data_IF_962003595282
#
_entry.id   IF_962003595282
#
_cell.length_a   1.000
_cell.length_b   1.000
_cell.length_c   1.000
_cell.angle_alpha   90.00
_cell.angle_beta   90.00
_cell.angle_gamma   90.00
#
_symmetry.space_group_name_H-M   'P 1'
#
loop_
_entity.id
_entity.type
_entity.pdbx_description
1 polymer ?
#
# COMPACT_ATOMS: atom_id res chain seq x y z
N UNK A 1 20.89 8.96 -10.81
CA UNK A 1 20.79 7.80 -10.08
C UNK A 1 19.21 6.58 -10.31
N UNK A 2 19.56 5.97 -10.92
CA UNK A 2 18.37 4.98 -11.11
C UNK A 2 18.34 3.99 -9.58
N UNK A 3 17.71 3.85 -9.15
CA UNK A 3 17.28 3.28 -7.82
C UNK A 3 17.05 1.63 -8.68
N UNK A 4 17.94 0.56 -8.20
CA UNK A 4 17.27 -0.79 -8.35
C UNK A 4 16.17 -1.05 -8.39
N UNK A 5 15.37 -1.33 -9.43
CA UNK A 5 14.03 -2.21 -9.95
C UNK A 5 13.90 -2.98 -8.83
N UNK A 6 13.76 -3.25 -7.53
CA UNK A 6 13.32 -4.59 -7.07
C UNK A 6 12.22 -5.47 -7.91
N UNK A 7 12.87 -6.73 -8.11
CA UNK A 7 11.93 -7.39 -8.40
C UNK A 7 10.39 -7.25 -7.84
N UNK A 8 9.07 -7.24 -8.45
CA UNK A 8 8.01 -7.19 -7.77
C UNK A 8 7.67 -8.13 -7.22
N UNK A 9 7.17 -7.85 -5.80
CA UNK A 9 6.82 -9.42 -4.85
C UNK A 9 5.30 -9.56 -4.93
N UNK A 10 5.16 -10.87 -5.11
CA UNK A 10 3.20 -10.68 -4.87
C UNK A 10 2.82 -12.20 -3.72
N UNK A 11 2.13 -11.70 -2.66
CA UNK A 11 2.17 -12.40 -1.75
C UNK A 11 0.36 -13.06 -1.92
N UNK A 12 -0.08 -14.17 -2.81
CA UNK A 12 -1.56 -14.21 -2.88
C UNK A 12 -2.10 -14.95 -1.64
N UNK A 13 -1.52 -15.18 -0.50
CA UNK A 13 -2.35 -15.77 0.46
C UNK A 13 -2.40 -14.71 1.89
N UNK A 14 -2.19 -13.56 1.23
CA UNK A 14 -1.81 -12.37 2.47
C UNK A 14 -2.66 -11.64 2.13
N UNK A 15 -3.63 -11.14 3.51
CA UNK A 15 -4.21 -9.79 3.20
C UNK A 15 -3.29 -8.45 4.09
N UNK A 16 -3.60 -7.48 2.78
CA UNK A 16 -3.21 -6.29 3.73
C UNK A 16 -4.58 -5.41 4.34
N UNK A 17 -4.28 -5.12 5.74
CA UNK A 17 -5.54 -4.80 6.33
C UNK A 17 -5.23 -3.22 6.66
N UNK A 18 -6.21 -2.10 6.84
CA UNK A 18 -5.68 -1.58 6.85
C UNK A 18 -6.62 -0.26 7.52
N UNK A 19 -6.37 -0.15 9.41
CA UNK A 19 -7.02 0.50 9.74
C UNK A 19 -7.42 1.76 9.34
N UNK A 20 -8.70 2.17 9.92
CA UNK A 20 -9.36 3.53 10.19
C UNK A 20 -8.47 4.50 11.38
N UNK A 21 -8.22 5.81 10.76
CA UNK A 21 -7.29 6.74 11.74
C UNK A 21 -7.81 7.86 11.71
N UNK A 22 -8.90 8.49 10.72
CA UNK A 22 -8.62 9.79 10.31
C UNK A 22 -7.87 10.43 10.29
N UNK A 23 -6.97 11.91 10.76
CA UNK A 23 -5.57 12.39 10.36
C UNK A 23 -4.20 11.58 10.71
N UNK A 24 -4.48 10.50 11.63
CA UNK A 24 -3.25 9.66 12.06
C UNK A 24 -3.25 8.63 11.10
N UNK A 25 -4.19 8.37 9.87
CA UNK A 25 -3.55 7.35 9.21
C UNK A 25 -2.43 7.99 8.05
N UNK A 26 -2.41 9.41 8.37
CA UNK A 26 -0.97 10.14 7.63
C UNK A 26 0.47 9.05 8.08
N UNK A 27 0.70 8.48 9.14
CA UNK A 27 1.65 7.20 9.73
C UNK A 27 1.58 6.30 8.18
N UNK A 28 0.82 6.23 8.03
CA UNK A 28 0.54 5.14 7.36
C UNK A 28 0.79 5.08 5.61
N UNK A 29 0.36 6.36 5.66
CA UNK A 29 1.20 7.03 4.41
C UNK A 29 2.57 6.28 3.44
N UNK A 30 3.96 6.62 4.18
CA UNK A 30 5.05 6.23 3.95
C UNK A 30 5.01 4.88 3.82
N UNK A 31 4.49 3.86 4.49
CA UNK A 31 4.14 2.42 4.11
C UNK A 31 3.70 1.86 3.05
N UNK A 32 2.57 2.29 2.58
CA UNK A 32 2.05 2.38 1.20
C UNK A 32 2.67 2.55 0.02
N UNK A 33 3.61 3.82 0.23
CA UNK A 33 4.04 4.65 -1.30
C UNK A 33 5.82 3.80 -1.27
N UNK A 34 6.19 3.27 0.07
CA UNK A 34 6.89 2.07 0.01
C UNK A 34 7.11 0.85 -0.55
N UNK A 35 5.60 0.09 -0.43
CA UNK A 35 5.21 -0.76 -1.04
C UNK A 35 4.84 -0.84 -2.60
N UNK A 36 4.25 0.09 -2.73
CA UNK A 36 4.19 0.60 -4.43
C UNK A 36 5.82 0.76 -5.06
N UNK A 37 6.57 1.50 -4.44
CA UNK A 37 7.95 1.77 -4.83
C UNK A 37 8.10 0.14 -4.94
N UNK A 38 8.55 -0.80 -4.43
CA UNK A 38 8.98 -1.67 -4.32
C UNK A 38 8.57 -3.01 -4.74
N UNK A 39 7.40 -2.50 -5.42
CA UNK A 39 6.17 -3.59 -6.38
C UNK A 39 6.07 -4.83 -5.52
N UNK A 40 5.81 -4.30 -4.12
CA UNK A 40 5.11 -5.41 -3.05
C UNK A 40 3.54 -5.60 -3.53
N UNK A 41 2.85 -6.27 -3.73
CA UNK A 41 1.69 -6.59 -3.60
C UNK A 41 0.92 -8.25 -2.93
N UNK A 42 -0.56 -7.69 -2.71
CA UNK A 42 -1.07 -8.80 -1.52
C UNK A 42 -2.50 -9.22 -2.52
N UNK A 43 -2.59 -10.63 -1.83
CA UNK A 43 -3.65 -11.71 -2.71
C UNK A 43 -5.00 -10.40 -2.21
N UNK A 44 -5.61 -9.88 -0.95
CA UNK A 44 -6.00 -9.55 -0.85
C UNK A 44 -6.09 -7.80 -0.19
N UNK A 45 -6.41 -6.54 -0.23
CA UNK A 45 -6.57 -5.55 0.15
C UNK A 45 -7.75 -5.00 0.84
N UNK A 46 -7.55 -4.37 1.83
CA UNK A 46 -9.18 -3.64 2.19
C UNK A 46 -8.46 -2.75 3.80
N UNK A 47 -9.38 -1.38 3.50
CA UNK A 47 -9.53 -0.96 4.53
C UNK A 47 -10.73 -0.09 5.25
N UNK A 48 -10.85 0.81 6.15
CA UNK A 48 -12.15 1.44 6.67
C UNK A 48 -11.85 2.81 6.63
N UNK A 49 -12.96 3.82 6.80
CA UNK A 49 -12.88 5.19 7.38
C UNK A 49 -11.36 5.83 6.50
N UNK A 50 -10.21 6.28 6.90
CA UNK A 50 -9.07 6.84 6.23
C UNK A 50 -8.44 5.76 5.54
N UNK A 51 -8.21 4.78 6.09
CA UNK A 51 -7.72 3.31 5.84
C UNK A 51 -8.58 2.67 4.52
N UNK A 52 -9.71 3.21 4.15
CA UNK A 52 -10.21 3.33 2.46
C UNK A 52 -9.56 3.43 1.55
N UNK A 53 -8.94 5.01 2.09
CA UNK A 53 -7.96 6.11 1.08
C UNK A 53 -6.92 5.46 0.77
N UNK A 54 -6.35 4.79 1.76
CA UNK A 54 -4.60 4.27 1.54
C UNK A 54 -5.18 2.85 0.76
N UNK A 55 -6.25 2.26 0.93
CA UNK A 55 -6.41 1.14 0.25
C UNK A 55 -6.82 1.52 -1.44
N UNK A 56 -7.75 2.23 -1.52
CA UNK A 56 -8.15 2.57 -3.05
C UNK A 56 -6.28 3.26 -3.84
N UNK A 57 -5.84 4.13 -3.07
CA UNK A 57 -4.35 4.48 -3.83
C UNK A 57 -3.84 3.28 -3.92
N UNK A 58 -3.76 2.19 -2.66
CA UNK A 58 -2.71 1.41 -3.24
C UNK A 58 -2.93 0.17 -4.12
N UNK A 59 -4.60 -0.25 -4.20
CA UNK A 59 -4.79 -1.18 -5.66
C UNK A 59 -4.52 -0.27 -6.91
N UNK A 60 -5.04 1.74 -7.14
CA UNK A 60 -5.16 2.02 -8.00
C UNK A 60 -3.53 1.85 -8.96
N UNK A 61 -2.67 1.38 -8.00
CA UNK A 61 -1.16 1.30 -7.89
C UNK A 61 -0.67 2.83 -8.71
N UNK A 62 -1.08 3.50 -8.82
CA UNK A 62 -0.06 4.45 -8.41
C UNK A 62 0.75 5.18 -7.57
N UNK A 63 1.97 5.11 -8.20
CA UNK A 63 3.15 5.40 -7.06
C UNK A 63 3.47 7.17 -7.21
N UNK A 64 2.40 7.56 -6.38
CA UNK A 64 2.52 9.39 -6.13
C UNK A 64 3.90 9.24 -5.67
#
# INVERSE_FOLDING_TARGET
MKLMSSTPRHFPRIALVIEGGGTRNSYTAALISKFLSEGISFGWVGGISAGASHTVNFLSGDPV
#
